data_IF_840502348401
#
_entry.id   IF_840502348401
#
_cell.length_a   1.000
_cell.length_b   1.000
_cell.length_c   1.000
_cell.angle_alpha   90.00
_cell.angle_beta   90.00
_cell.angle_gamma   90.00
#
_symmetry.space_group_name_H-M   'P 1'
#
loop_
_entity.id
_entity.type
_entity.pdbx_description
1 polymer ?
#
# COMPACT_ATOMS: atom_id res chain seq x y z
N UNK A 1 -3.64 -11.69 -47.27
CA UNK A 1 -3.97 -10.67 -46.15
C UNK A 1 -4.43 -11.28 -44.86
N UNK A 2 -3.84 -11.72 -43.72
CA UNK A 2 -4.19 -12.00 -42.58
C UNK A 2 -5.26 -11.33 -42.04
N UNK A 3 -6.18 -12.16 -41.93
CA UNK A 3 -7.20 -11.57 -41.53
C UNK A 3 -7.20 -11.59 -39.86
N UNK A 4 -7.15 -10.07 -39.34
CA UNK A 4 -7.13 -9.67 -37.81
C UNK A 4 -8.10 -11.01 -37.09
N UNK A 5 -7.78 -11.25 -35.71
CA UNK A 5 -9.29 -12.12 -35.00
C UNK A 5 -9.86 -10.69 -34.93
N UNK A 6 -11.40 -10.83 -34.82
CA UNK A 6 -12.36 -10.21 -34.47
C UNK A 6 -13.27 -10.53 -32.96
N UNK A 7 -12.37 -9.90 -32.17
CA UNK A 7 -12.71 -10.53 -30.39
C UNK A 7 -14.20 -10.61 -30.48
N UNK A 8 -14.55 -11.09 -29.62
CA UNK A 8 -16.91 -11.16 -29.26
C UNK A 8 -16.30 -10.27 -27.83
N UNK A 9 -17.27 -9.95 -27.93
CA UNK A 9 -17.83 -8.73 -27.01
C UNK A 9 -17.80 -9.32 -25.64
N UNK A 10 -16.72 -9.43 -24.53
CA UNK A 10 -17.65 -10.44 -23.42
C UNK A 10 -18.33 -9.39 -22.38
N UNK A 11 -19.32 -10.38 -22.27
CA UNK A 11 -20.30 -8.98 -20.75
C UNK A 11 -19.67 -8.46 -20.14
N UNK A 12 -19.81 -7.82 -19.70
CA UNK A 12 -19.38 -6.66 -18.68
C UNK A 12 -20.28 -6.71 -17.39
N UNK A 13 -20.18 -6.22 -16.18
CA UNK A 13 -21.14 -6.05 -14.90
C UNK A 13 -20.52 -5.04 -14.51
N UNK A 14 -21.41 -4.26 -13.53
CA UNK A 14 -20.97 -3.54 -12.51
C UNK A 14 -21.05 -4.04 -11.10
N UNK A 15 -19.89 -4.17 -10.75
CA UNK A 15 -20.00 -4.53 -8.92
C UNK A 15 -19.53 -3.25 -8.06
N UNK A 16 -19.93 -3.24 -6.62
CA UNK A 16 -19.95 -2.37 -5.79
C UNK A 16 -19.27 -3.23 -4.73
N UNK A 17 -18.10 -2.65 -4.24
CA UNK A 17 -17.06 -3.44 -3.07
C UNK A 17 -17.51 -1.97 -1.78
N UNK A 18 -18.14 -2.48 -1.25
CA UNK A 18 -18.83 -1.64 -0.01
C UNK A 18 -17.51 -2.47 1.49
N UNK A 19 -17.21 -1.45 2.54
CA UNK A 19 -16.79 -1.53 3.68
C UNK A 19 -14.95 -2.01 3.71
N UNK A 20 -14.37 -2.23 2.34
CA UNK A 20 -13.15 -2.51 2.17
C UNK A 20 -12.01 -2.44 3.31
N UNK A 21 -11.86 -3.53 4.10
CA UNK A 21 -10.63 -3.16 4.89
C UNK A 21 -9.63 -4.04 4.92
N UNK A 22 -8.46 -3.62 4.65
CA UNK A 22 -6.88 -4.43 4.91
C UNK A 22 -6.46 -4.69 5.97
N UNK A 23 -6.13 -5.40 6.85
CA UNK A 23 -5.70 -5.75 7.99
C UNK A 23 -4.20 -6.56 7.81
N UNK A 24 -3.15 -6.51 7.94
CA UNK A 24 -2.08 -6.96 7.64
C UNK A 24 -1.74 -8.21 9.04
N UNK A 25 -2.52 -7.94 10.20
CA UNK A 25 -2.57 -8.33 11.18
C UNK A 25 -1.07 -7.97 12.00
N UNK A 26 0.17 -8.98 12.79
CA UNK A 26 0.98 -8.61 13.25
C UNK A 26 2.50 -8.54 12.66
N UNK A 27 2.34 -8.92 10.84
CA UNK A 27 3.47 -8.89 10.33
C UNK A 27 4.14 -7.46 9.86
N UNK A 28 3.46 -6.80 8.91
CA UNK A 28 3.61 -5.80 8.18
C UNK A 28 4.95 -4.64 8.78
N UNK A 29 5.76 -4.59 10.47
CA UNK A 29 6.57 -4.01 10.72
C UNK A 29 7.45 -4.98 10.47
N UNK A 30 7.31 -6.20 10.49
CA UNK A 30 8.44 -7.41 9.76
C UNK A 30 8.63 -7.27 8.36
N UNK A 31 7.59 -7.15 7.54
CA UNK A 31 7.61 -7.44 6.10
C UNK A 31 8.26 -5.62 5.68
N UNK A 32 7.87 -4.45 6.09
CA UNK A 32 8.65 -2.95 5.55
C UNK A 32 10.24 -3.20 6.08
N UNK A 33 10.34 -3.78 7.34
CA UNK A 33 11.96 -3.88 7.96
C UNK A 33 12.61 -4.49 6.94
N UNK A 34 12.29 -5.97 6.75
CA UNK A 34 13.02 -7.14 5.57
C UNK A 34 12.66 -6.03 4.05
N UNK A 35 11.84 -5.75 3.78
CA UNK A 35 11.86 -4.22 2.90
C UNK A 35 12.72 -3.17 2.48
N UNK A 36 12.69 -2.69 3.70
CA UNK A 36 13.68 -1.33 4.05
C UNK A 36 15.00 -2.22 3.91
N UNK A 37 15.37 -2.59 4.68
CA UNK A 37 17.18 -3.29 5.00
C UNK A 37 17.53 -4.07 3.98
N UNK A 38 16.32 -4.91 2.88
CA UNK A 38 16.81 -5.12 1.81
C UNK A 38 17.13 -4.26 0.15
N UNK A 39 16.63 -3.54 0.41
CA UNK A 39 16.43 -2.12 -0.25
C UNK A 39 17.70 -1.10 0.11
N UNK A 40 17.94 -1.03 1.08
CA UNK A 40 19.05 -0.05 1.98
C UNK A 40 20.46 -0.58 1.36
N UNK A 41 20.09 -2.32 1.71
CA UNK A 41 21.99 -2.51 1.60
C UNK A 41 21.94 -2.88 -0.11
N UNK A 42 21.03 -3.00 -1.05
CA UNK A 42 20.91 -2.89 -2.17
C UNK A 42 21.45 -1.69 -2.64
N UNK A 43 21.39 -0.74 -2.12
CA UNK A 43 20.96 0.76 -2.34
C UNK A 43 22.81 1.25 -2.30
N UNK A 44 23.15 0.89 -1.11
CA UNK A 44 24.42 1.16 -0.65
C UNK A 44 25.49 0.15 -1.13
N UNK A 45 25.53 -1.05 -2.16
CA UNK A 45 26.31 -1.52 -2.83
C UNK A 45 26.26 -1.31 -4.24
N UNK A 46 25.05 -0.55 -4.72
CA UNK A 46 25.17 -0.08 -6.58
C UNK A 46 25.93 1.38 -5.74
N UNK A 47 26.02 2.37 -4.83
CA UNK A 47 26.45 3.24 -4.14
C UNK A 47 28.09 3.31 -3.86
N UNK A 48 28.26 1.96 -3.60
CA UNK A 48 29.69 1.27 -2.89
C UNK A 48 29.71 2.35 -1.58
N UNK A 49 28.83 2.27 -1.04
CA UNK A 49 28.45 3.04 0.71
C UNK A 49 28.72 1.86 1.45
N UNK A 50 29.25 2.33 2.47
CA UNK A 50 29.21 1.37 4.09
C UNK A 50 27.59 1.38 4.65
N UNK A 51 27.12 0.42 5.33
CA UNK A 51 26.04 0.27 5.90
C UNK A 51 25.61 1.05 6.55
N UNK A 52 26.45 2.17 7.27
CA UNK A 52 25.98 3.48 7.80
C UNK A 52 26.09 4.78 7.04
N UNK A 53 26.45 4.58 5.74
CA UNK A 53 26.57 5.87 5.45
C UNK A 53 25.38 6.44 4.50
N UNK A 54 25.36 7.97 4.96
CA UNK A 54 24.17 8.54 4.56
C UNK A 54 22.45 8.50 5.18
N UNK A 55 21.40 8.92 4.60
CA UNK A 55 20.43 8.71 4.89
C UNK A 55 19.74 7.07 4.63
N UNK A 56 19.34 6.35 5.75
CA UNK A 56 18.08 5.64 5.05
C UNK A 56 17.06 5.82 4.47
N UNK A 57 16.69 4.71 3.60
CA UNK A 57 15.36 4.54 3.19
C UNK A 57 14.21 4.79 4.18
N UNK A 58 12.99 5.06 4.00
CA UNK A 58 12.04 5.11 4.99
C UNK A 58 10.92 4.73 4.48
N UNK A 59 9.47 3.94 4.50
CA UNK A 59 8.58 4.41 3.90
C UNK A 59 7.46 5.77 4.22
N UNK A 60 8.04 6.29 2.95
CA UNK A 60 6.76 7.66 3.00
C UNK A 60 5.89 7.44 2.99
N UNK A 61 4.98 6.38 2.03
CA UNK A 61 3.32 6.07 1.72
C UNK A 61 3.06 5.14 1.20
N UNK A 62 1.65 4.42 1.92
CA UNK A 62 1.25 3.41 1.45
C UNK A 62 -0.30 3.66 1.07
N UNK A 63 0.19 2.88 -0.50
CA UNK A 63 -1.37 3.06 -1.23
C UNK A 63 -2.14 1.51 -1.21
N UNK A 64 -3.21 1.39 -1.08
CA UNK A 64 -4.07 0.44 -1.61
C UNK A 64 -4.55 0.21 -3.42
N UNK A 65 -3.98 -0.14 -4.14
CA UNK A 65 -4.77 0.07 -5.49
C UNK A 65 -5.87 -1.27 -5.39
N UNK A 66 -6.77 -0.95 -6.09
CA UNK A 66 -7.75 -1.82 -6.15
C UNK A 66 -8.54 -1.52 -7.78
N UNK A 67 -8.09 -2.86 -8.13
CA UNK A 67 -8.64 -2.63 -9.84
C UNK A 67 -9.12 -4.67 -10.48
N UNK A 68 -9.35 -4.51 -11.65
CA UNK A 68 -9.68 -5.70 -12.26
C UNK A 68 -8.70 -6.14 -13.18
N UNK A 69 -8.29 -7.81 -13.07
CA UNK A 69 -6.90 -8.20 -13.61
C UNK A 69 -7.49 -9.16 -14.60
N UNK A 70 -7.36 -9.37 -16.09
CA UNK A 70 -7.78 -10.35 -16.96
C UNK A 70 -6.52 -11.87 -17.28
N UNK A 71 -5.69 -11.40 -16.10
CA UNK A 71 -4.92 -12.68 -15.99
C UNK A 71 -3.39 -11.60 -16.64
N UNK A 72 -3.46 -10.72 -17.72
CA UNK A 72 -2.59 -9.91 -18.48
C UNK A 72 -2.24 -9.02 -17.63
N UNK A 73 -2.81 -8.11 -17.54
CA UNK A 73 -2.76 -6.62 -17.14
C UNK A 73 -4.26 -6.18 -16.10
N UNK A 74 -4.26 -4.77 -15.74
CA UNK A 74 -5.94 -4.49 -15.47
C UNK A 74 -6.76 -4.07 -16.51
N UNK A 75 -8.02 -4.49 -16.60
CA UNK A 75 -8.64 -3.63 -17.93
C UNK A 75 -9.26 -2.57 -17.90
N UNK A 76 -9.23 -1.83 -16.37
CA UNK A 76 -9.05 -0.23 -16.60
C UNK A 76 -8.22 0.16 -15.51
N UNK A 77 -7.47 1.31 -15.36
CA UNK A 77 -6.80 1.94 -14.42
C UNK A 77 -7.29 1.61 -12.59
N UNK A 78 -6.57 1.25 -11.83
CA UNK A 78 -6.85 0.45 -10.39
C UNK A 78 -6.98 1.85 -9.53
N UNK A 79 -7.92 1.97 -9.49
CA UNK A 79 -8.39 2.74 -8.03
C UNK A 79 -7.26 2.74 -7.07
N UNK A 80 -6.79 4.12 -6.88
CA UNK A 80 -5.56 4.18 -5.21
C UNK A 80 -6.42 4.80 -4.48
N UNK A 81 -6.27 4.22 -3.02
CA UNK A 81 -6.39 4.90 -2.16
C UNK A 81 -5.14 5.38 -1.23
N UNK A 82 -4.63 6.07 -0.55
CA UNK A 82 -3.64 6.18 0.73
C UNK A 82 -4.24 5.80 1.62
N UNK A 83 -3.09 5.65 2.72
CA UNK A 83 -3.55 4.10 3.46
C UNK A 83 -2.64 4.85 4.68
N UNK A 84 -3.48 5.47 5.42
CA UNK A 84 -2.69 6.12 6.86
C UNK A 84 -3.12 5.92 7.84
N UNK A 85 -1.87 5.47 9.07
CA UNK A 85 -2.39 4.43 10.38
C UNK A 85 -3.30 5.50 11.29
N UNK A 86 -3.66 4.81 11.69
CA UNK A 86 -5.04 5.28 12.43
C UNK A 86 -4.94 6.64 13.69
N UNK A 87 -3.83 6.28 14.24
CA UNK A 87 -2.98 7.07 14.93
C UNK A 87 -2.78 8.74 14.18
N UNK A 88 -2.33 8.65 12.40
CA UNK A 88 -1.83 9.70 12.40
C UNK A 88 -3.29 10.80 11.76
N UNK A 89 -4.41 9.79 11.83
CA UNK A 89 -5.74 10.60 11.55
C UNK A 89 -6.47 11.28 12.64
N UNK A 90 -5.86 10.84 13.97
CA UNK A 90 -6.77 11.37 15.52
C UNK A 90 -5.48 11.83 15.66
N UNK A 91 -4.16 12.55 15.23
CA UNK A 91 -3.64 13.45 15.95
C UNK A 91 -3.97 14.40 15.31
N UNK A 92 -4.35 14.78 13.95
CA UNK A 92 -5.08 15.54 13.06
C UNK A 92 -5.88 16.02 13.40
N UNK A 93 -6.97 15.67 14.31
CA UNK A 93 -8.12 16.02 14.87
C UNK A 93 -7.70 16.15 16.66
N UNK A 94 -7.16 16.10 17.48
CA UNK A 94 -6.84 16.07 18.67
C UNK A 94 -5.75 16.50 19.28
N UNK A 95 -5.01 17.76 18.98
CA UNK A 95 -4.59 18.40 20.23
C UNK A 95 -5.83 18.30 21.33
N UNK A 96 -4.80 18.23 22.08
CA UNK A 96 -5.55 17.98 24.15
C UNK A 96 -6.10 16.54 24.57
N UNK A 97 -4.90 15.43 24.29
CA UNK A 97 -5.47 14.81 25.50
C UNK A 97 -3.54 14.12 26.57
N UNK A 98 -4.07 14.43 27.59
CA UNK A 98 -2.61 14.26 28.42
C UNK A 98 -1.92 13.20 28.75
N UNK A 99 -0.58 13.52 28.43
CA UNK A 99 0.36 12.54 29.04
C UNK A 99 -0.03 11.36 29.95
N UNK A 100 -0.53 10.27 29.60
CA UNK A 100 -0.38 8.96 30.89
C UNK A 100 1.04 7.96 30.80
N UNK A 101 1.36 7.37 32.15
CA UNK A 101 2.26 6.83 31.10
C UNK A 101 1.62 5.40 31.45
N UNK A 102 2.56 3.96 31.31
CA UNK A 102 2.82 2.87 31.70
C UNK A 102 1.45 1.74 31.58
N UNK A 103 1.36 0.91 30.87
CA UNK A 103 1.40 -0.53 31.07
C UNK A 103 1.38 -1.81 29.98
N UNK A 104 2.61 -2.14 30.32
CA UNK A 104 3.64 -3.21 29.66
C UNK A 104 2.83 -4.37 28.81
N UNK A 105 1.50 -4.85 29.07
CA UNK A 105 1.12 -5.69 28.74
C UNK A 105 -0.37 -6.32 28.10
N UNK A 106 -0.38 -4.80 27.31
CA UNK A 106 -1.78 -5.10 26.33
C UNK A 106 -1.13 -4.54 25.01
N UNK A 107 -0.09 -4.54 24.44
CA UNK A 107 0.70 -4.57 23.31
C UNK A 107 0.35 -5.26 22.42
N UNK A 108 -0.76 -6.53 22.35
CA UNK A 108 -0.66 -7.37 21.01
C UNK A 108 -1.93 -6.65 20.69
N UNK A 109 -3.05 -6.23 21.65
CA UNK A 109 -4.48 -6.37 20.81
C UNK A 109 -4.76 -4.83 20.09
N UNK A 110 -4.56 -3.64 21.40
CA UNK A 110 -3.83 -2.56 20.98
C UNK A 110 -3.12 -2.19 19.70
N UNK A 111 -1.73 -2.74 19.13
CA UNK A 111 -1.16 -2.79 18.13
C UNK A 111 -1.76 -3.46 16.95
N UNK A 112 -2.79 -4.19 17.03
CA UNK A 112 -3.93 -4.83 15.88
C UNK A 112 -4.76 -3.35 15.13
N UNK A 113 -4.82 -2.48 15.76
CA UNK A 113 -6.08 -1.14 15.21
C UNK A 113 -4.89 -0.54 14.65
N UNK A 114 -3.59 0.03 14.37
CA UNK A 114 -2.24 0.37 14.16
C UNK A 114 -2.08 -0.33 11.97
N UNK A 115 -2.63 -1.18 12.10
CA UNK A 115 -2.26 -1.57 10.91
C UNK A 115 -3.24 -2.08 10.22
N UNK A 116 -4.49 -1.55 10.57
CA UNK A 116 -5.66 -1.87 9.46
C UNK A 116 -6.57 -0.73 9.02
N UNK A 117 -6.21 -0.68 7.54
CA UNK A 117 -6.11 0.91 6.29
C UNK A 117 -7.57 0.19 6.02
N UNK A 118 -8.45 1.16 6.07
CA UNK A 118 -10.06 1.30 5.51
C UNK A 118 -9.94 2.18 4.66
N UNK A 119 -10.61 1.93 3.65
CA UNK A 119 -11.04 2.77 2.33
C UNK A 119 -12.54 2.90 2.56
N UNK A 120 -12.89 4.54 2.65
CA UNK A 120 -13.83 4.83 3.12
C UNK A 120 -14.64 5.07 2.41
N UNK A 121 -15.04 4.73 0.79
CA UNK A 121 -15.65 5.06 -0.18
C UNK A 121 -15.52 3.67 -0.82
N UNK A 122 -16.96 3.83 -1.47
CA UNK A 122 -17.49 2.42 -2.04
C UNK A 122 -16.88 2.67 -3.64
N UNK A 123 -15.88 1.42 -4.02
CA UNK A 123 -15.94 1.36 -4.99
C UNK A 123 -16.61 0.32 -5.70
N UNK A 124 -16.63 1.45 -7.36
CA UNK A 124 -17.53 0.86 -8.21
C UNK A 124 -16.85 0.43 -9.31
N UNK A 125 -16.51 -0.76 -9.51
CA UNK A 125 -16.08 -1.57 -10.41
C UNK A 125 -16.96 -1.69 -11.98
N UNK A 126 -16.56 -0.97 -12.32
CA UNK A 126 -17.25 -1.43 -14.31
C UNK A 126 -17.38 -1.78 -14.82
N UNK A 127 -16.19 -2.16 -14.81
CA UNK A 127 -15.94 -3.30 -16.21
C UNK A 127 -15.71 -4.84 -15.79
N UNK A 128 -16.43 -5.59 -14.83
CA UNK A 128 -16.29 -6.67 -14.41
C UNK A 128 -16.27 -7.75 -15.49
N UNK A 129 -15.78 -8.73 -15.81
CA UNK A 129 -15.57 -9.68 -16.78
C UNK A 129 -16.29 -10.82 -16.41
N UNK A 130 -17.36 -11.81 -16.93
CA UNK A 130 -17.34 -13.06 -16.58
C UNK A 130 -16.44 -13.50 -17.35
N UNK A 131 -15.42 -13.98 -16.73
CA UNK A 131 -14.44 -14.34 -17.34
C UNK A 131 -13.43 -15.00 -16.27
N UNK A 132 -13.02 -16.51 -16.22
CA UNK A 132 -12.59 -17.77 -15.59
C UNK A 132 -11.14 -16.78 -14.86
N UNK A 133 -10.89 -16.10 -15.88
CA UNK A 133 -9.09 -15.72 -15.68
C UNK A 133 -9.09 -14.32 -15.00
N UNK A 134 -10.47 -13.79 -14.54
CA UNK A 134 -10.63 -12.67 -14.49
C UNK A 134 -10.63 -12.28 -12.75
N UNK A 135 -10.14 -11.81 -11.94
CA UNK A 135 -10.18 -11.33 -10.77
C UNK A 135 -9.86 -9.61 -10.13
N UNK A 136 -10.41 -9.80 -9.41
CA UNK A 136 -10.58 -8.24 -8.63
C UNK A 136 -9.13 -8.32 -7.25
N UNK A 137 -8.29 -7.92 -8.04
CA UNK A 137 -6.47 -7.52 -7.43
C UNK A 137 -6.53 -6.23 -6.46
N UNK A 138 -6.32 -6.71 -5.27
CA UNK A 138 -5.73 -5.68 -4.34
C UNK A 138 -4.28 -5.75 -4.03
N UNK A 139 -3.46 -4.61 -4.25
CA UNK A 139 -2.15 -4.87 -4.34
C UNK A 139 -2.03 -3.52 -3.82
N UNK A 140 -0.88 -3.98 -2.73
CA UNK A 140 -0.16 -2.71 -1.70
C UNK A 140 1.24 -1.81 -2.63
N UNK A 141 1.00 -0.44 -2.85
CA UNK A 141 2.23 0.19 -3.15
C UNK A 141 2.84 0.64 -2.33
N UNK A 142 4.25 0.91 -1.78
CA UNK A 142 5.19 1.63 -1.06
C UNK A 142 5.87 2.69 -1.90
N UNK A 143 5.72 3.93 -1.57
CA UNK A 143 6.76 5.14 -1.44
C UNK A 143 7.88 4.94 -1.19
N UNK A 144 8.92 4.36 -1.45
CA UNK A 144 9.91 4.16 -0.07
C UNK A 144 11.38 5.41 -0.80
N UNK A 145 11.99 6.62 0.43
CA UNK A 145 12.30 7.26 -0.06
C UNK A 145 13.23 7.56 1.22
N UNK A 146 14.76 8.36 0.82
CA UNK A 146 15.26 8.46 1.47
C UNK A 146 15.36 10.61 2.06
N UNK A 147 15.05 10.84 3.44
CA UNK A 147 14.68 12.27 3.17
C UNK A 147 15.59 13.60 4.16
N UNK A 148 15.65 14.58 3.25
CA UNK A 148 17.49 15.02 4.38
C UNK A 148 16.77 15.46 5.81
N UNK A 149 17.66 16.09 6.42
CA UNK A 149 17.43 16.64 8.00
C UNK A 149 16.30 17.67 8.31
N UNK A 150 15.64 18.34 7.42
CA UNK A 150 14.84 19.64 7.24
C UNK A 150 13.45 18.38 6.86
N UNK A 151 13.22 16.94 6.43
CA UNK A 151 12.30 15.99 5.84
C UNK A 151 12.14 15.91 4.70
N UNK A 152 12.71 16.76 3.79
CA UNK A 152 12.60 16.93 2.15
C UNK A 152 12.33 15.80 1.60
N UNK A 153 12.09 15.21 0.38
CA UNK A 153 12.47 13.67 0.19
C UNK A 153 13.27 14.20 -0.77
N UNK A 154 14.26 13.76 -0.42
CA UNK A 154 15.50 13.69 -1.74
C UNK A 154 15.90 12.70 -2.84
N UNK A 155 15.34 11.47 -2.26
CA UNK A 155 15.30 10.40 -3.54
C UNK A 155 13.75 9.81 -2.99
N UNK A 156 12.96 8.90 -3.94
CA UNK A 156 12.12 7.62 -3.62
C UNK A 156 11.94 6.90 -4.82
N UNK A 157 11.28 5.98 -4.89
CA UNK A 157 10.82 4.71 -5.46
C UNK A 157 9.72 4.33 -5.02
N UNK A 158 8.49 3.83 -6.08
CA UNK A 158 7.18 3.85 -5.86
C UNK A 158 7.61 1.92 -6.22
N UNK A 159 7.05 0.80 -5.08
CA UNK A 159 7.34 -0.12 -5.09
C UNK A 159 5.73 -1.02 -5.00
N UNK A 160 5.53 -1.99 -5.66
CA UNK A 160 4.47 -2.71 -5.64
C UNK A 160 4.49 -4.09 -4.82
#
# INVERSE_FOLDING_TARGET
MPMLACPDEVDTFVGVLDNVTVSFGVLPEQIETVLLETLNKERNFQLNRGPKDGSPLQVIERRLRIGIHNGFTFVEEPMVFYLSSKDEMDSGRHSLRRRSRSLSRISNFIRSEYQTFQVRNNIRLTKLLADDESAIVFAVDYLIGATNSLGNIIESNLIM
#
